data_IF_509459469108
#
_entry.id   IF_509459469108
#
_cell.length_a   1.000
_cell.length_b   1.000
_cell.length_c   1.000
_cell.angle_alpha   90.00
_cell.angle_beta   90.00
_cell.angle_gamma   90.00
#
_symmetry.space_group_name_H-M   'P 1'
#
loop_
_entity.id
_entity.type
_entity.pdbx_description
1 polymer ?
#
# COMPACT_ATOMS: atom_id res chain seq x y z
N UNK A 1 41.01 40.55 34.84
CA UNK A 1 39.89 40.13 35.06
C UNK A 1 38.73 40.42 33.65
N UNK A 2 39.27 40.70 32.17
CA UNK A 2 38.43 40.88 31.03
C UNK A 2 38.76 39.42 30.61
N UNK A 3 39.88 38.36 31.00
CA UNK A 3 40.34 37.20 30.43
C UNK A 3 39.51 36.07 31.18
N UNK A 4 38.61 36.47 32.41
CA UNK A 4 38.13 35.15 32.90
C UNK A 4 36.63 35.27 32.53
N UNK A 5 36.35 36.94 32.40
CA UNK A 5 34.22 37.06 31.59
C UNK A 5 34.75 36.39 30.05
N UNK A 6 35.68 36.26 29.00
CA UNK A 6 35.88 36.23 27.83
C UNK A 6 36.20 34.58 27.78
N UNK A 7 36.75 34.12 28.98
CA UNK A 7 36.28 32.40 29.33
C UNK A 7 35.45 32.00 29.12
N UNK A 8 34.80 32.58 30.37
CA UNK A 8 33.03 31.65 30.84
C UNK A 8 32.28 31.99 29.68
N UNK A 9 32.44 33.58 28.82
CA UNK A 9 31.67 33.52 27.52
C UNK A 9 31.92 32.62 26.69
N UNK A 10 33.05 32.31 26.21
CA UNK A 10 33.46 31.31 25.26
C UNK A 10 32.93 29.98 26.17
N UNK A 11 32.81 29.40 26.82
CA UNK A 11 32.74 28.02 27.98
C UNK A 11 31.37 27.84 27.52
N UNK A 12 29.85 29.19 28.03
CA UNK A 12 28.85 29.06 28.05
C UNK A 12 28.48 28.84 26.48
N UNK A 13 29.32 29.85 25.15
CA UNK A 13 28.56 29.13 23.76
C UNK A 13 29.07 28.12 23.52
N UNK A 14 29.98 27.62 24.06
CA UNK A 14 30.48 26.10 23.52
C UNK A 14 29.14 25.43 23.91
N UNK A 15 28.79 25.03 25.03
CA UNK A 15 27.92 24.91 26.41
C UNK A 15 26.44 24.58 25.28
N UNK A 16 26.03 25.78 25.12
CA UNK A 16 24.60 26.07 24.23
C UNK A 16 24.97 25.58 22.96
N UNK A 17 25.98 25.55 21.82
CA UNK A 17 26.41 25.20 20.75
C UNK A 17 26.24 23.05 21.24
N UNK A 18 26.98 22.62 21.93
CA UNK A 18 26.64 21.60 22.40
C UNK A 18 25.28 20.71 22.73
N UNK A 19 24.36 22.06 23.16
CA UNK A 19 23.14 21.53 23.39
C UNK A 19 22.22 21.51 22.19
N UNK A 20 22.35 22.55 21.22
CA UNK A 20 22.00 22.78 20.03
C UNK A 20 22.56 21.61 19.21
N UNK A 21 23.70 20.96 19.25
CA UNK A 21 23.91 19.59 18.52
C UNK A 21 23.17 18.39 18.91
N UNK A 22 23.18 18.30 19.62
CA UNK A 22 22.79 17.15 20.64
C UNK A 22 21.06 17.14 20.56
N UNK A 23 20.36 18.56 20.14
CA UNK A 23 19.04 18.52 20.59
C UNK A 23 18.73 17.99 18.93
N UNK A 24 19.37 18.89 17.71
CA UNK A 24 19.13 18.46 16.63
C UNK A 24 19.36 16.99 16.53
N UNK A 25 20.39 16.27 16.66
CA UNK A 25 20.62 15.24 16.36
C UNK A 25 19.20 14.05 16.92
N UNK A 26 18.66 14.54 18.31
CA UNK A 26 17.70 13.96 18.54
C UNK A 26 16.43 14.27 17.58
N UNK A 27 16.14 15.34 17.43
CA UNK A 27 14.77 16.13 16.33
C UNK A 27 15.31 14.92 15.22
N UNK A 28 15.92 15.08 14.75
CA UNK A 28 16.33 14.11 13.33
C UNK A 28 16.47 12.32 13.81
N UNK A 29 16.72 12.02 15.46
CA UNK A 29 16.56 10.49 15.29
C UNK A 29 15.01 10.55 14.97
N UNK A 30 14.25 11.48 15.84
CA UNK A 30 12.71 11.50 15.79
C UNK A 30 11.90 11.51 14.83
N UNK A 31 12.66 12.33 13.82
CA UNK A 31 11.52 12.68 12.46
C UNK A 31 11.85 11.24 11.62
N UNK A 32 12.99 10.54 12.01
CA UNK A 32 13.21 9.32 11.33
C UNK A 32 12.35 8.23 11.89
N UNK A 33 12.36 8.16 12.94
CA UNK A 33 11.21 7.38 13.60
C UNK A 33 9.94 7.38 12.94
N UNK A 34 9.39 8.80 12.89
CA UNK A 34 7.80 9.07 12.24
C UNK A 34 7.99 8.58 10.72
N UNK A 35 9.04 8.69 10.48
CA UNK A 35 9.37 8.30 8.64
C UNK A 35 9.21 6.83 8.53
N UNK A 36 9.56 5.83 9.71
CA UNK A 36 9.65 4.15 9.23
C UNK A 36 8.03 3.80 9.83
N UNK A 37 7.82 5.01 10.73
CA UNK A 37 5.97 4.25 11.34
C UNK A 37 5.42 4.56 10.06
N UNK A 38 5.37 5.78 9.54
CA UNK A 38 4.25 5.82 7.92
C UNK A 38 4.60 5.06 7.18
N UNK A 39 6.01 5.09 6.80
CA UNK A 39 6.46 3.48 5.93
C UNK A 39 5.82 1.93 6.00
N UNK A 40 6.06 1.72 7.59
CA UNK A 40 4.85 0.73 8.25
C UNK A 40 3.78 0.73 7.85
N UNK A 41 3.07 1.65 8.26
CA UNK A 41 1.61 2.05 7.93
C UNK A 41 1.78 2.06 6.77
N UNK A 42 1.99 2.33 5.59
CA UNK A 42 1.75 2.33 4.09
C UNK A 42 1.56 0.91 3.66
N UNK A 43 2.59 0.05 3.99
CA UNK A 43 2.85 -0.79 3.63
C UNK A 43 1.68 -1.77 4.35
N UNK A 44 1.64 -1.47 5.10
CA UNK A 44 0.18 -2.30 6.11
C UNK A 44 -0.82 -2.25 5.18
N UNK A 45 -1.49 -0.58 4.97
CA UNK A 45 -2.79 -0.58 3.93
C UNK A 45 -2.06 -1.03 2.73
N UNK A 46 -1.23 -1.21 2.22
CA UNK A 46 -1.33 -1.78 0.33
C UNK A 46 -1.47 -3.16 0.94
N UNK A 47 -0.88 -3.47 1.64
CA UNK A 47 -1.14 -5.50 2.10
C UNK A 47 -2.55 -5.50 2.44
N UNK A 48 -3.26 -4.96 3.36
CA UNK A 48 -4.75 -4.61 3.28
C UNK A 48 -5.95 -4.88 2.19
N UNK A 49 -5.09 -3.71 1.03
CA UNK A 49 -6.05 -3.47 0.39
C UNK A 49 -5.60 -4.69 -1.01
N UNK A 50 -4.53 -4.92 -0.94
CA UNK A 50 -4.53 -6.42 -1.98
C UNK A 50 -4.71 -7.82 -1.44
N UNK A 51 -5.11 -7.75 -0.22
CA UNK A 51 -6.76 -8.43 0.44
C UNK A 51 -7.66 -8.56 -0.07
N UNK A 52 -7.98 -7.10 -0.24
CA UNK A 52 -9.41 -6.87 -0.47
C UNK A 52 -10.08 -7.29 -1.75
N UNK A 53 -8.47 -6.82 -2.67
CA UNK A 53 -9.04 -6.78 -4.21
C UNK A 53 -8.61 -8.55 -4.70
N UNK A 54 -7.99 -8.88 -3.81
CA UNK A 54 -7.77 -11.40 -3.75
C UNK A 54 -9.25 -11.53 -3.53
N UNK A 55 -9.62 -10.82 -2.43
CA UNK A 55 -11.48 -11.49 -1.72
C UNK A 55 -12.16 -11.09 -2.79
N UNK A 56 -12.17 -10.09 -3.36
CA UNK A 56 -13.53 -9.36 -4.43
C UNK A 56 -13.10 -10.61 -6.14
N UNK A 57 -11.74 -10.51 -6.17
CA UNK A 57 -11.69 -11.88 -7.73
C UNK A 57 -12.24 -12.92 -7.14
N UNK A 58 -12.22 -13.53 -5.65
CA UNK A 58 -12.97 -14.88 -5.39
C UNK A 58 -14.39 -14.48 -5.28
N UNK A 59 -14.88 -13.81 -4.82
CA UNK A 59 -16.40 -13.58 -4.52
C UNK A 59 -16.89 -13.31 -6.38
N UNK A 60 -16.33 -13.29 -7.56
CA UNK A 60 -16.18 -13.02 -8.84
C UNK A 60 -16.40 -13.85 -9.41
N UNK A 61 -15.19 -14.96 -8.96
CA UNK A 61 -15.33 -15.86 -9.53
C UNK A 61 -16.20 -16.96 -9.21
N UNK A 62 -16.39 -17.11 -7.78
CA UNK A 62 -17.93 -18.10 -7.52
C UNK A 62 -18.76 -17.24 -7.99
N UNK A 63 -19.21 -16.00 -7.92
CA UNK A 63 -20.14 -15.53 -9.18
C UNK A 63 -20.24 -16.22 -9.92
N UNK A 64 -19.46 -16.26 -11.04
CA UNK A 64 -19.21 -17.09 -12.30
C UNK A 64 -19.74 -18.02 -12.19
N UNK A 65 -19.51 -18.97 -11.08
CA UNK A 65 -19.81 -20.13 -11.09
C UNK A 65 -21.27 -20.71 -11.10
N UNK A 66 -21.90 -19.69 -10.30
CA UNK A 66 -23.10 -19.76 -10.29
C UNK A 66 -24.05 -19.27 -11.43
N UNK A 67 -23.63 -18.25 -11.79
CA UNK A 67 -24.08 -17.84 -13.28
C UNK A 67 -24.12 -19.02 -13.88
N UNK A 68 -23.24 -19.81 -14.64
CA UNK A 68 -22.86 -21.17 -15.13
C UNK A 68 -23.72 -22.04 -14.69
N UNK A 69 -23.72 -22.05 -13.27
CA UNK A 69 -24.91 -23.06 -12.28
C UNK A 69 -26.51 -22.85 -12.62
N UNK A 70 -26.79 -21.76 -12.99
CA UNK A 70 -28.23 -20.84 -12.86
C UNK A 70 -28.34 -21.21 -14.70
N UNK A 71 -27.71 -20.80 -15.33
CA UNK A 71 -27.70 -20.59 -16.94
C UNK A 71 -27.96 -18.85 -17.05
N UNK A 72 -28.46 -18.23 -15.99
CA UNK A 72 -28.35 -16.72 -16.24
C UNK A 72 -28.12 -15.92 -15.23
N UNK A 73 -27.95 -14.54 -15.47
CA UNK A 73 -27.53 -13.65 -14.68
C UNK A 73 -28.88 -13.11 -14.07
N UNK A 74 -30.04 -12.81 -14.66
CA UNK A 74 -31.04 -13.05 -13.99
C UNK A 74 -31.47 -13.71 -12.21
N UNK A 75 -31.28 -14.58 -12.65
CA UNK A 75 -31.51 -15.98 -11.96
C UNK A 75 -30.33 -15.84 -10.78
N UNK A 76 -28.71 -15.95 -10.95
CA UNK A 76 -28.16 -15.79 -10.12
C UNK A 76 -28.11 -14.54 -9.27
N UNK A 77 -28.75 -13.76 -9.81
CA UNK A 77 -29.24 -12.13 -9.12
C UNK A 77 -30.67 -12.06 -8.14
N UNK A 78 -31.16 -12.62 -8.21
CA UNK A 78 -32.51 -13.33 -7.63
C UNK A 78 -31.84 -14.04 -6.73
N UNK A 79 -30.90 -15.23 -6.76
CA UNK A 79 -30.38 -16.01 -5.46
C UNK A 79 -29.46 -14.89 -4.47
N UNK A 80 -28.60 -14.24 -5.03
CA UNK A 80 -28.12 -13.33 -4.27
C UNK A 80 -28.44 -12.02 -3.33
N UNK A 81 -29.53 -11.88 -4.16
CA UNK A 81 -30.31 -10.52 -3.68
C UNK A 81 -29.66 -9.63 -4.17
N UNK A 82 -29.24 -9.18 -5.23
CA UNK A 82 -28.19 -7.90 -5.46
C UNK A 82 -29.14 -7.74 -6.80
N UNK A 83 -28.70 -6.63 -7.42
CA UNK A 83 -28.89 -6.04 -9.32
C UNK A 83 -28.21 -6.21 -10.01
N UNK A 84 -28.95 -7.45 -11.00
CA UNK A 84 -28.24 -7.64 -12.73
C UNK A 84 -26.99 -7.29 -12.50
N UNK A 85 -27.32 -5.78 -12.28
CA UNK A 85 -26.15 -4.92 -12.81
C UNK A 85 -24.95 -4.81 -12.09
N UNK A 86 -24.82 -5.35 -10.99
CA UNK A 86 -24.00 -5.43 -10.21
C UNK A 86 -23.35 -6.80 -10.45
N UNK A 87 -23.77 -7.93 -10.54
CA UNK A 87 -23.41 -8.98 -11.30
C UNK A 87 -22.38 -9.01 -12.26
N UNK A 88 -23.65 -8.07 -13.37
CA UNK A 88 -22.36 -8.05 -14.59
C UNK A 88 -21.41 -7.28 -14.21
N UNK A 89 -21.05 -6.35 -13.61
CA UNK A 89 -19.92 -5.70 -13.30
C UNK A 89 -18.80 -6.22 -12.65
N UNK A 90 -19.41 -7.44 -11.55
CA UNK A 90 -18.26 -8.50 -11.14
C UNK A 90 -17.45 -9.33 -11.91
N UNK A 91 -18.63 -9.73 -12.93
CA UNK A 91 -17.80 -10.47 -14.53
C UNK A 91 -16.77 -9.75 -15.09
N UNK A 92 -17.46 -8.47 -15.46
CA UNK A 92 -16.64 -8.01 -16.02
C UNK A 92 -15.23 -7.25 -15.81
N UNK A 93 -15.08 -7.19 -14.38
CA UNK A 93 -13.88 -6.88 -13.50
C UNK A 93 -13.22 -8.16 -13.64
N UNK A 94 -14.02 -9.33 -14.23
CA UNK A 94 -12.92 -10.96 -13.66
C UNK A 94 -12.22 -10.82 -14.78
N UNK A 95 -13.13 -11.03 -15.62
CA UNK A 95 -12.61 -10.92 -17.22
C UNK A 95 -11.56 -9.91 -17.69
N UNK A 96 -11.39 -8.46 -17.29
CA UNK A 96 -10.30 -7.59 -16.97
C UNK A 96 -9.17 -8.27 -16.40
N UNK A 97 -9.59 -8.84 -14.93
CA UNK A 97 -8.18 -9.13 -14.53
C UNK A 97 -7.46 -10.18 -15.05
N UNK A 98 -8.65 -11.16 -15.76
CA UNK A 98 -7.87 -12.77 -16.50
C UNK A 98 -6.88 -12.72 -17.66
N UNK A 99 -7.80 -10.93 -18.50
CA UNK A 99 -6.86 -10.71 -19.47
C UNK A 99 -5.60 -10.15 -19.35
N UNK A 100 -5.62 -9.14 -18.28
CA UNK A 100 -4.14 -8.52 -17.41
C UNK A 100 -3.38 -9.57 -17.72
N UNK A 101 -3.74 -10.83 -16.09
CA UNK A 101 -2.57 -11.64 -16.03
C UNK A 101 -2.07 -12.81 -17.48
N UNK A 102 -2.97 -12.69 -18.46
CA UNK A 102 -2.60 -13.12 -19.51
C UNK A 102 -1.79 -12.51 -20.05
N UNK A 103 -1.84 -11.06 -20.73
CA UNK A 103 -1.01 -10.43 -21.00
C UNK A 103 0.23 -9.96 -20.43
N UNK A 104 0.65 -10.34 -19.16
CA UNK A 104 1.65 -10.34 -17.92
C UNK A 104 2.40 -11.67 -18.77
N UNK A 105 1.46 -12.60 -18.35
CA UNK A 105 2.47 -13.96 -18.58
C UNK A 105 3.02 -13.50 -19.95
N UNK A 106 2.28 -13.53 -20.96
CA UNK A 106 2.99 -13.30 -22.42
C UNK A 106 4.20 -12.74 -22.75
N UNK A 107 4.36 -11.42 -22.08
CA UNK A 107 5.71 -10.73 -21.83
C UNK A 107 6.54 -11.09 -21.36
N UNK A 108 6.10 -11.84 -19.93
CA UNK A 108 7.10 -12.65 -19.36
C UNK A 108 7.80 -13.25 -19.83
N UNK A 109 7.30 -14.86 -20.82
CA UNK A 109 7.59 -15.26 -21.51
C UNK A 109 8.44 -15.08 -23.02
N UNK A 110 7.92 -13.52 -23.38
CA UNK A 110 8.92 -13.25 -24.54
C UNK A 110 9.94 -12.82 -23.75
N UNK A 111 10.36 -11.96 -22.51
CA UNK A 111 11.21 -11.55 -22.17
C UNK A 111 12.53 -12.40 -21.68
N UNK A 112 11.92 -13.86 -21.59
CA UNK A 112 12.82 -14.91 -21.44
C UNK A 112 13.35 -16.15 -22.47
N UNK A 113 12.49 -15.33 -23.51
CA UNK A 113 12.83 -15.97 -24.90
C UNK A 113 14.17 -15.13 -25.32
N UNK A 114 14.20 -14.03 -25.13
CA UNK A 114 15.01 -13.30 -25.54
C UNK A 114 16.63 -12.48 -24.67
N UNK A 115 16.23 -13.66 -23.74
CA UNK A 115 17.85 -13.39 -22.55
C UNK A 115 18.25 -14.80 -22.90
#
# INVERSE_FOLDING_TARGET
MASRDRIAAVKRARERQNRIEAATVRVAKAQDAVSRAEARRNRAVESAEAAIDRANLNVAREVDALVDGCGSVCYAADILQISERRVRKMLANLRRHETEEYQETIEQEEQRSHG
#
